data_IF_606164434062
#
_entry.id   IF_606164434062
#
_cell.length_a   1.000
_cell.length_b   1.000
_cell.length_c   1.000
_cell.angle_alpha   90.00
_cell.angle_beta   90.00
_cell.angle_gamma   90.00
#
_symmetry.space_group_name_H-M   'P 1'
#
loop_
_entity.id
_entity.type
_entity.pdbx_description
1 polymer ?
#
# COMPACT_ATOMS: atom_id res chain seq x y z
N UNK A 1 -10.50 -25.42 9.92
CA UNK A 1 -9.90 -24.50 8.89
C UNK A 1 -10.21 -22.79 8.98
N UNK A 2 -10.24 -22.47 10.32
CA UNK A 2 -10.16 -21.09 10.93
C UNK A 2 -8.89 -20.63 11.32
N UNK A 3 -8.39 -19.64 10.67
CA UNK A 3 -7.46 -18.60 11.09
C UNK A 3 -7.76 -17.35 11.54
N UNK A 4 -8.56 -17.37 13.12
CA UNK A 4 -9.01 -15.71 13.57
C UNK A 4 -7.99 -14.72 12.74
N UNK A 5 -8.21 -13.70 12.14
CA UNK A 5 -7.68 -12.24 12.51
C UNK A 5 -8.56 -11.47 13.54
N UNK A 6 -8.36 -11.29 14.40
CA UNK A 6 -9.23 -10.40 15.58
C UNK A 6 -8.07 -9.23 15.64
N UNK A 7 -8.92 -8.66 15.91
CA UNK A 7 -8.39 -6.89 16.34
C UNK A 7 -7.33 -6.42 16.06
N UNK A 8 -7.89 -4.64 15.48
CA UNK A 8 -7.33 -3.62 15.44
C UNK A 8 -6.73 -3.37 17.06
N UNK A 9 -5.55 -2.98 17.00
CA UNK A 9 -4.56 -2.38 18.60
C UNK A 9 -3.68 -1.61 17.75
N UNK A 10 -3.20 -0.31 18.73
CA UNK A 10 -2.18 0.63 18.12
C UNK A 10 -0.93 0.04 18.59
N UNK A 11 -0.36 -0.86 18.39
CA UNK A 11 1.15 -1.83 18.28
C UNK A 11 1.22 -2.23 17.22
N UNK A 12 0.86 -1.93 16.02
CA UNK A 12 0.91 -2.45 15.01
C UNK A 12 2.66 -2.26 14.70
N UNK A 13 3.78 -2.76 15.09
CA UNK A 13 5.00 -2.63 14.58
C UNK A 13 5.15 -4.09 14.48
N UNK A 14 4.97 -5.29 14.85
CA UNK A 14 4.87 -6.07 14.88
C UNK A 14 4.66 -7.47 14.11
N UNK A 15 4.07 -7.30 13.05
CA UNK A 15 3.60 -8.44 12.50
C UNK A 15 3.85 -8.18 10.99
N UNK A 16 4.30 -7.15 10.10
CA UNK A 16 5.05 -6.79 8.93
C UNK A 16 6.30 -6.53 9.46
N UNK A 17 7.36 -6.70 9.23
CA UNK A 17 8.75 -6.49 8.96
C UNK A 17 8.97 -6.76 7.71
N UNK A 18 8.85 -5.29 7.19
CA UNK A 18 9.75 -5.00 5.76
C UNK A 18 11.35 -5.57 5.89
N UNK A 19 11.95 -6.28 5.48
CA UNK A 19 13.25 -6.32 5.19
C UNK A 19 14.04 -5.44 4.96
N UNK A 20 13.43 -4.07 4.68
CA UNK A 20 13.82 -3.07 3.72
C UNK A 20 13.87 -1.94 4.70
N UNK A 21 12.95 -1.69 5.44
CA UNK A 21 12.69 -0.49 6.24
C UNK A 21 12.00 0.75 5.90
N UNK A 22 11.21 0.20 4.27
CA UNK A 22 10.61 0.73 3.74
C UNK A 22 9.37 0.84 3.38
N UNK A 23 8.09 2.00 3.39
CA UNK A 23 6.57 1.67 2.79
C UNK A 23 6.46 2.26 1.64
N UNK A 24 5.20 1.42 0.80
CA UNK A 24 4.73 2.37 -0.07
C UNK A 24 3.38 3.57 0.38
N UNK A 25 3.55 5.11 0.41
CA UNK A 25 2.54 5.87 0.76
C UNK A 25 2.02 6.33 -0.15
N UNK A 26 0.44 6.64 0.11
CA UNK A 26 -0.04 7.66 -0.91
C UNK A 26 -0.43 8.65 0.17
N UNK A 27 -0.30 9.71 -0.92
CA UNK A 27 -0.84 10.79 -0.38
C UNK A 27 -2.24 11.25 -0.80
N UNK A 28 -3.27 11.42 -0.11
CA UNK A 28 -4.80 11.28 -0.19
C UNK A 28 -5.34 12.57 -0.66
N UNK A 29 -4.17 13.51 -0.67
CA UNK A 29 -4.67 15.27 -1.19
C UNK A 29 -4.19 15.21 -2.75
N UNK A 30 -3.26 14.04 -3.19
CA UNK A 30 -3.29 14.33 -5.09
C UNK A 30 -4.00 12.90 -5.47
N UNK A 31 -4.59 11.66 -4.59
CA UNK A 31 -4.91 10.63 -5.33
C UNK A 31 -6.08 10.89 -5.63
N UNK A 32 -7.00 10.87 -6.39
CA UNK A 32 -7.84 10.85 -6.93
C UNK A 32 -8.94 9.22 -7.41
N UNK A 33 -8.43 8.63 -7.31
CA UNK A 33 -8.96 7.28 -7.47
C UNK A 33 -9.10 6.69 -9.22
N UNK A 34 -8.12 7.03 -9.63
CA UNK A 34 -7.46 6.15 -11.19
C UNK A 34 -7.65 5.10 -11.21
N UNK A 35 -7.42 4.68 -10.77
CA UNK A 35 -7.11 3.19 -10.70
C UNK A 35 -5.72 2.36 -10.78
N UNK A 36 -4.63 3.48 -11.87
CA UNK A 36 -3.48 3.34 -12.49
C UNK A 36 -2.81 2.60 -12.31
N UNK A 37 -2.26 2.68 -10.81
CA UNK A 37 -1.43 1.96 -10.24
C UNK A 37 -2.29 0.53 -9.53
N UNK A 38 -3.42 0.24 -9.14
CA UNK A 38 -4.33 -1.40 -9.29
C UNK A 38 -3.76 -2.03 -10.63
N UNK A 39 -4.30 -1.49 -11.72
CA UNK A 39 -4.27 -2.35 -12.81
C UNK A 39 -2.54 -2.58 -13.24
N UNK A 40 -1.64 -2.19 -12.89
CA UNK A 40 -0.47 -2.02 -12.97
C UNK A 40 0.47 -3.22 -11.71
N UNK A 41 -0.22 -3.28 -10.57
CA UNK A 41 0.48 -4.26 -9.40
C UNK A 41 0.03 -5.83 -9.71
N UNK A 42 1.36 -6.42 -9.85
CA UNK A 42 1.52 -7.90 -10.60
C UNK A 42 0.93 -8.46 -9.09
N UNK A 43 0.77 -8.37 -7.72
CA UNK A 43 0.43 -9.14 -7.18
C UNK A 43 -0.84 -8.36 -6.03
N UNK A 44 -1.33 -7.57 -6.84
CA UNK A 44 -3.01 -7.09 -5.96
C UNK A 44 -3.00 -6.27 -4.78
N UNK A 45 -1.57 -5.72 -4.78
CA UNK A 45 -1.51 -5.14 -3.04
C UNK A 45 -2.34 -3.63 -3.16
N UNK A 46 -2.90 -2.93 -4.53
CA UNK A 46 -3.64 -1.77 -4.63
C UNK A 46 -4.99 -2.36 -4.75
N UNK A 47 -5.34 -1.63 -3.61
CA UNK A 47 -7.26 -1.55 -3.67
C UNK A 47 -7.81 -0.31 -3.48
N UNK A 48 -9.09 -0.16 -4.01
CA UNK A 48 -10.08 1.23 -3.35
C UNK A 48 -10.81 0.87 -2.64
N UNK A 49 -10.50 2.30 -1.73
CA UNK A 49 -11.09 2.16 -0.59
C UNK A 49 -12.20 3.66 -0.40
N UNK A 50 -13.21 3.42 -1.55
CA UNK A 50 -14.47 4.55 -1.28
C UNK A 50 -13.64 4.96 -2.93
N UNK A 51 -13.21 6.55 -2.66
CA UNK A 51 -12.05 6.92 -3.75
C UNK A 51 -10.91 6.82 -3.72
N UNK A 52 -10.39 6.54 -2.65
CA UNK A 52 -8.81 6.72 -2.10
C UNK A 52 -8.05 5.44 -2.57
N UNK A 53 -7.12 4.74 -2.82
CA UNK A 53 -6.50 4.03 -2.92
C UNK A 53 -5.15 4.14 -1.75
N UNK A 54 -5.83 2.68 -1.25
CA UNK A 54 -5.21 1.73 0.18
C UNK A 54 -4.42 0.47 -0.13
N UNK A 55 -3.05 0.73 0.27
CA UNK A 55 -2.22 -0.62 0.05
C UNK A 55 -2.35 -1.41 0.97
N UNK A 56 -2.52 -2.68 0.42
CA UNK A 56 -2.33 -4.00 1.47
C UNK A 56 -0.32 -4.41 1.91
N UNK A 57 0.06 -3.63 2.89
CA UNK A 57 1.12 -3.27 3.24
C UNK A 57 1.81 -5.40 3.00
N UNK A 58 1.22 -6.61 4.14
CA UNK A 58 1.48 -7.81 3.63
C UNK A 58 1.96 -8.53 2.76
N UNK A 59 1.08 -7.57 1.62
CA UNK A 59 1.18 -8.16 -0.17
C UNK A 59 2.40 -7.76 -0.87
N UNK A 60 2.32 -6.32 -0.93
CA UNK A 60 2.97 -5.18 -1.03
C UNK A 60 4.74 -5.62 -1.38
N UNK A 61 5.28 -6.08 -2.20
CA UNK A 61 6.66 -6.07 -2.90
C UNK A 61 7.80 -5.22 -2.68
N UNK A 62 7.15 -3.88 -2.70
CA UNK A 62 7.87 -3.05 -2.86
C UNK A 62 8.61 -3.25 -4.61
N UNK A 63 8.19 -3.22 -5.47
CA UNK A 63 8.34 -3.51 -6.73
C UNK A 63 8.35 -2.58 -7.56
N UNK A 64 7.78 -0.72 -7.08
CA UNK A 64 8.00 0.13 -7.54
C UNK A 64 6.95 0.62 -9.00
N UNK A 65 6.84 -0.74 -9.14
CA UNK A 65 5.69 -0.36 -10.72
C UNK A 65 4.53 0.48 -10.66
N UNK A 66 3.69 0.50 -9.45
CA UNK A 66 2.83 1.54 -9.36
C UNK A 66 3.31 3.26 -9.22
N UNK A 67 4.32 3.23 -8.66
CA UNK A 67 4.96 4.78 -8.91
C UNK A 67 4.96 5.47 -10.34
N UNK A 68 5.49 4.98 -11.12
CA UNK A 68 5.50 5.88 -12.50
C UNK A 68 4.11 5.69 -13.80
N UNK A 69 2.81 4.80 -12.89
CA UNK A 69 1.66 4.28 -13.67
C UNK A 69 0.91 6.00 -13.15
N UNK A 70 1.27 6.51 -11.43
CA UNK A 70 0.35 7.59 -11.31
C UNK A 70 0.73 8.72 -11.72
N UNK A 71 -0.36 9.49 -12.57
CA UNK A 71 -0.67 10.66 -13.66
C UNK A 71 -0.58 11.69 -12.81
N UNK A 72 -0.29 11.68 -11.29
CA UNK A 72 -0.34 12.80 -10.75
C UNK A 72 0.99 12.31 -9.25
N UNK A 73 1.82 11.49 -9.47
CA UNK A 73 3.01 11.24 -8.59
C UNK A 73 2.05 10.70 -7.21
N UNK A 74 1.01 11.07 -6.85
CA UNK A 74 0.38 10.36 -5.67
C UNK A 74 1.01 9.44 -4.85
N UNK A 75 1.70 8.31 -5.00
CA UNK A 75 2.65 7.36 -4.39
C UNK A 75 4.33 7.89 -4.31
N UNK A 76 4.50 7.17 -3.24
CA UNK A 76 6.06 7.24 -2.62
C UNK A 76 6.44 6.01 -2.03
N UNK A 77 7.69 5.94 -1.88
CA UNK A 77 8.57 5.32 -0.97
C UNK A 77 9.21 5.69 -0.01
N UNK A 78 8.47 5.52 1.54
CA UNK A 78 9.11 6.23 2.78
C UNK A 78 9.87 5.15 3.51
N UNK A 79 10.73 5.99 4.39
CA UNK A 79 11.62 4.93 5.22
C UNK A 79 11.25 5.24 6.19
N UNK A 80 10.42 4.12 7.40
CA UNK A 80 10.03 4.04 8.73
C UNK A 80 11.22 3.63 9.09
N UNK A 81 11.98 4.45 10.26
CA UNK A 81 13.22 4.18 10.92
C UNK A 81 12.27 3.76 12.45
#
# INVERSE_FOLDING_TARGET
MQHSAESMNENTFVVFMPSTGHLLQVDDNRCYGCAACIMVCPVDALNLHGWLVEVDHATCTLCDHCLPSCPVDALSMELIT
#
